data_IF_883307434512
#
_entry.id   IF_883307434512
#
_cell.length_a   1.000
_cell.length_b   1.000
_cell.length_c   1.000
_cell.angle_alpha   90.00
_cell.angle_beta   90.00
_cell.angle_gamma   90.00
#
_symmetry.space_group_name_H-M   'P 1'
#
loop_
_entity.id
_entity.type
_entity.pdbx_description
1 polymer ?
#
# COMPACT_ATOMS: atom_id res chain seq x y z
N UNK A 1 -11.45 -16.16 1.83
CA UNK A 1 -10.47 -14.91 0.87
C UNK A 1 -11.33 -13.22 1.15
N UNK A 2 -10.44 -12.70 1.28
CA UNK A 2 -10.42 -11.31 1.89
C UNK A 2 -11.28 -10.92 0.72
N UNK A 3 -12.48 -10.20 1.22
CA UNK A 3 -12.95 -9.08 -0.32
C UNK A 3 -12.22 -7.54 -0.66
N UNK A 4 -11.83 -7.47 -1.13
CA UNK A 4 -11.42 -6.08 -1.84
C UNK A 4 -12.28 -4.73 -1.22
N UNK A 5 -11.37 -4.13 -0.57
CA UNK A 5 -12.04 -2.82 -0.23
C UNK A 5 -12.75 -2.11 -1.65
N UNK A 6 -13.89 -1.03 -1.38
CA UNK A 6 -13.97 -0.18 -2.60
C UNK A 6 -13.60 0.57 -2.78
N UNK A 7 -12.85 0.93 -4.01
CA UNK A 7 -11.53 2.00 -4.56
C UNK A 7 -9.87 1.31 -4.92
N UNK A 8 -10.11 -0.08 -3.84
CA UNK A 8 -8.46 -0.57 -4.63
C UNK A 8 -8.69 -0.95 -5.22
N UNK A 9 -7.28 -0.70 -6.42
CA UNK A 9 -7.04 -1.20 -7.51
C UNK A 9 -5.73 -1.92 -7.28
N UNK A 10 -5.63 -3.00 -7.87
CA UNK A 10 -4.08 -3.75 -8.06
C UNK A 10 -3.90 -4.00 -9.32
N UNK A 11 -2.64 -3.51 -10.09
CA UNK A 11 -2.52 -3.42 -11.32
C UNK A 11 -0.72 -4.13 -11.38
N UNK A 12 -0.97 -5.86 -11.79
CA UNK A 12 0.02 -6.46 -12.09
C UNK A 12 0.76 -5.70 -12.72
N UNK A 13 2.29 -5.51 -12.62
CA UNK A 13 3.21 -5.09 -13.28
C UNK A 13 4.46 -6.03 -13.40
N UNK A 14 4.86 -5.75 -14.83
CA UNK A 14 5.83 -6.60 -15.31
C UNK A 14 7.20 -6.12 -14.62
N UNK A 15 7.86 -7.33 -14.56
CA UNK A 15 9.17 -7.72 -14.44
C UNK A 15 10.23 -8.23 -15.68
N UNK A 16 10.92 -7.79 -16.47
CA UNK A 16 11.41 -7.63 -17.73
C UNK A 16 12.86 -8.22 -17.20
N UNK A 17 13.22 -9.26 -17.82
CA UNK A 17 14.30 -10.37 -17.43
C UNK A 17 15.42 -9.87 -18.73
N UNK A 18 16.67 -9.42 -18.40
CA UNK A 18 17.75 -9.20 -19.21
C UNK A 18 19.02 -9.75 -17.97
N UNK A 19 19.85 -10.01 -18.91
CA UNK A 19 21.50 -10.75 -18.60
C UNK A 19 22.31 -9.64 -17.53
N UNK A 20 21.97 -8.23 -17.70
CA UNK A 20 22.70 -7.38 -17.14
C UNK A 20 21.75 -6.82 -15.94
N UNK A 21 20.62 -7.28 -15.91
CA UNK A 21 19.90 -6.78 -14.74
C UNK A 21 18.83 -6.64 -15.22
N UNK A 22 17.71 -6.83 -14.36
CA UNK A 22 16.16 -6.76 -14.33
C UNK A 22 15.54 -5.75 -14.66
N UNK A 23 14.25 -5.32 -15.35
CA UNK A 23 13.58 -3.66 -15.05
C UNK A 23 12.11 -4.16 -14.14
N UNK A 24 12.14 -3.64 -13.35
CA UNK A 24 10.69 -3.68 -12.77
C UNK A 24 9.60 -2.64 -12.54
N UNK A 25 8.83 -2.35 -13.56
CA UNK A 25 7.90 -1.56 -14.01
C UNK A 25 6.82 -1.22 -12.55
N UNK A 26 7.00 -0.13 -12.43
CA UNK A 26 6.18 0.95 -11.70
C UNK A 26 4.95 1.37 -11.84
N UNK A 27 5.02 2.79 -12.65
CA UNK A 27 3.71 3.63 -12.84
C UNK A 27 3.81 3.62 -14.27
N UNK A 28 3.10 4.09 -14.98
CA UNK A 28 2.74 4.70 -16.23
C UNK A 28 1.42 5.89 -15.97
N UNK A 29 1.31 6.93 -16.49
CA UNK A 29 0.49 8.42 -16.36
C UNK A 29 -0.70 7.69 -16.95
N UNK A 30 -0.75 6.63 -17.80
CA UNK A 30 -1.92 6.18 -18.57
C UNK A 30 -2.80 5.10 -17.56
N UNK A 31 -1.74 4.72 -16.73
CA UNK A 31 -2.47 3.49 -15.72
C UNK A 31 -3.87 3.96 -15.20
N UNK A 32 -4.77 3.25 -14.89
CA UNK A 32 -5.92 3.00 -14.21
C UNK A 32 -5.87 3.93 -12.22
N UNK A 33 -4.48 3.67 -12.01
CA UNK A 33 -4.32 4.22 -10.54
C UNK A 33 -3.30 5.52 -11.02
N UNK A 34 -3.40 6.17 -12.00
CA UNK A 34 -2.96 7.31 -11.51
C UNK A 34 -3.61 8.26 -11.21
N UNK A 35 -3.97 8.96 -10.23
CA UNK A 35 -4.73 10.18 -9.80
C UNK A 35 -4.07 11.24 -9.59
N UNK A 36 -2.48 11.51 -10.21
CA UNK A 36 -1.97 12.96 -10.60
C UNK A 36 -0.55 12.51 -9.59
N UNK A 37 0.25 13.31 -9.72
CA UNK A 37 1.80 13.31 -9.12
C UNK A 37 1.94 14.04 -8.31
N UNK A 38 2.39 13.95 -7.16
CA UNK A 38 2.98 14.79 -5.72
C UNK A 38 4.21 14.67 -4.94
N UNK A 39 4.16 13.45 -5.09
CA UNK A 39 6.01 13.58 -4.76
C UNK A 39 5.87 11.76 -4.55
N UNK A 40 7.22 11.75 -4.54
CA UNK A 40 7.55 10.04 -4.54
C UNK A 40 8.87 9.56 -3.63
N UNK A 41 8.24 8.38 -2.36
CA UNK A 41 9.80 8.20 -1.59
C UNK A 41 9.68 6.83 -1.38
N UNK A 42 11.08 6.25 -0.83
CA UNK A 42 11.24 4.78 -0.60
C UNK A 42 11.11 5.01 0.97
N UNK A 43 10.58 3.70 1.44
CA UNK A 43 10.28 3.27 2.85
C UNK A 43 10.51 2.19 2.92
N UNK A 44 11.75 1.93 4.52
CA UNK A 44 11.91 0.70 4.88
C UNK A 44 11.02 0.36 6.12
N UNK A 45 11.23 -0.77 6.69
CA UNK A 45 10.56 -1.17 7.40
C UNK A 45 11.44 -2.63 7.90
N UNK A 46 11.60 -3.07 9.33
CA UNK A 46 12.09 -4.04 9.57
C UNK A 46 11.12 -5.57 10.03
N UNK A 47 11.61 -6.53 9.66
CA UNK A 47 10.82 -7.71 10.02
C UNK A 47 10.01 -7.64 11.16
N UNK A 48 8.54 -8.20 11.27
CA UNK A 48 7.57 -7.85 12.51
C UNK A 48 7.37 -6.54 12.70
N UNK A 49 7.63 -5.81 12.26
CA UNK A 49 7.48 -4.33 12.56
C UNK A 49 6.78 -3.90 11.47
N UNK A 50 5.62 -2.87 12.47
CA UNK A 50 4.07 -2.48 12.05
C UNK A 50 4.07 -1.34 12.36
N UNK A 51 3.77 -0.49 10.78
CA UNK A 51 3.66 0.97 10.59
C UNK A 51 1.87 0.95 10.08
N UNK A 52 1.53 2.33 11.54
CA UNK A 52 -0.11 2.13 11.12
C UNK A 52 -0.48 2.82 12.39
N UNK A 53 -1.68 3.35 12.26
CA UNK A 53 -2.69 3.67 11.09
C UNK A 53 -2.62 4.66 10.85
N UNK A 54 -2.68 4.79 9.44
CA UNK A 54 -3.13 6.28 8.89
C UNK A 54 -4.15 6.38 7.69
N UNK A 55 -5.03 7.10 7.74
CA UNK A 55 -5.62 7.29 7.17
C UNK A 55 -5.04 8.98 6.03
N UNK A 56 -5.96 8.89 4.80
CA UNK A 56 -5.54 9.97 3.97
C UNK A 56 -6.62 10.57 3.51
N UNK A 57 -7.36 11.95 3.50
CA UNK A 57 -8.42 12.52 3.13
C UNK A 57 -8.31 13.32 1.52
N UNK A 58 -7.16 12.88 1.12
CA UNK A 58 -6.85 13.76 -0.29
C UNK A 58 -5.79 13.16 -0.96
N UNK A 59 -4.85 12.45 -0.27
CA UNK A 59 -3.90 11.72 -0.82
C UNK A 59 -3.83 10.61 -1.41
N UNK A 60 -3.63 9.71 -2.53
CA UNK A 60 -4.13 8.13 -3.48
C UNK A 60 -2.73 8.27 -3.22
N UNK A 61 -2.78 7.00 -2.56
CA UNK A 61 -0.89 6.13 -2.55
C UNK A 61 -1.07 5.28 -3.16
N UNK A 62 0.20 5.03 -4.06
CA UNK A 62 0.30 4.36 -4.96
C UNK A 62 1.45 3.44 -4.66
N UNK A 63 1.22 2.13 -4.62
CA UNK A 63 2.59 1.08 -3.16
C UNK A 63 3.05 0.23 -3.91
N UNK A 64 4.48 -0.19 -4.18
CA UNK A 64 5.16 -0.97 -4.97
C UNK A 64 5.74 -1.76 -4.03
N UNK A 65 6.02 -2.94 -3.72
CA UNK A 65 7.39 -3.38 -2.98
C UNK A 65 8.41 -4.13 -3.84
N UNK A 66 9.26 -3.42 -3.84
CA UNK A 66 10.85 -3.90 -5.25
C UNK A 66 11.73 -4.68 -4.19
N UNK A 67 11.71 -4.69 -2.91
CA UNK A 67 12.83 -5.37 -2.33
C UNK A 67 12.34 -5.76 -1.15
N UNK A 68 12.20 -7.10 -0.87
CA UNK A 68 11.63 -7.82 0.49
C UNK A 68 9.91 -8.70 0.26
N UNK A 69 9.13 -8.43 1.23
CA UNK A 69 8.07 -8.64 1.04
C UNK A 69 7.06 -7.57 2.65
N UNK A 70 6.37 -7.05 2.02
CA UNK A 70 5.49 -6.39 3.05
C UNK A 70 3.97 -6.53 2.99
N UNK A 71 3.15 -7.14 3.85
CA UNK A 71 1.93 -7.20 4.28
C UNK A 71 1.27 -6.16 4.42
N UNK A 72 0.31 -5.54 3.39
CA UNK A 72 -0.64 -4.41 3.64
C UNK A 72 -1.90 -4.43 4.46
N UNK A 73 -2.87 -3.88 5.07
CA UNK A 73 -3.78 -4.50 5.51
C UNK A 73 -4.71 -2.75 5.54
N UNK A 74 -5.71 -3.19 5.10
CA UNK A 74 -6.53 -1.95 4.77
C UNK A 74 -7.66 -1.87 5.46
N UNK A 75 -8.15 -0.81 6.31
CA UNK A 75 -9.45 -1.26 6.78
C UNK A 75 -10.65 -0.09 6.51
N UNK A 76 -11.67 -0.27 6.31
CA UNK A 76 -13.25 0.93 5.77
C UNK A 76 -13.77 0.95 6.46
N UNK A 77 -13.83 2.40 6.80
CA UNK A 77 -14.34 2.74 7.72
C UNK A 77 -15.77 3.84 7.52
N UNK A 78 -15.57 4.12 5.81
CA UNK A 78 -16.58 5.30 5.59
C UNK A 78 -17.54 4.19 5.43
N UNK A 79 -18.65 5.45 6.11
CA UNK A 79 -19.83 4.63 6.38
C UNK A 79 -20.96 4.50 5.28
N UNK A 80 -20.66 4.78 4.10
CA UNK A 80 -21.57 5.08 2.74
C UNK A 80 -21.09 3.97 2.04
N UNK A 81 -19.37 3.08 2.24
CA UNK A 81 -18.98 2.31 1.07
C UNK A 81 -19.78 0.89 1.39
N UNK A 82 -19.83 -0.13 0.18
CA UNK A 82 -20.39 -1.20 -0.20
C UNK A 82 -19.14 -1.95 0.59
N UNK A 83 -18.29 -1.50 1.21
CA UNK A 83 -17.31 -2.63 1.59
C UNK A 83 -17.23 -2.02 3.33
N UNK A 84 -17.85 -1.13 4.12
CA UNK A 84 -17.89 -0.21 5.35
C UNK A 84 -17.71 -1.55 6.28
N UNK A 85 -16.68 -1.20 7.35
CA UNK A 85 -16.59 -2.26 8.24
C UNK A 85 -15.38 -3.53 8.22
N UNK A 86 -14.87 -3.58 6.67
CA UNK A 86 -14.11 -4.47 6.34
C UNK A 86 -12.95 -4.34 6.43
N UNK A 87 -12.25 -5.47 6.60
CA UNK A 87 -10.30 -5.69 6.51
C UNK A 87 -10.34 -6.22 5.03
N UNK A 88 -8.76 -5.79 3.93
CA UNK A 88 -8.54 -5.92 3.15
C UNK A 88 -6.65 -6.05 2.98
N UNK A 89 -6.32 -7.50 3.25
CA UNK A 89 -5.22 -7.93 3.21
C UNK A 89 -4.43 -8.36 2.13
N UNK A 90 -3.25 -7.90 1.62
CA UNK A 90 -2.18 -8.77 0.67
C UNK A 90 -0.25 -8.55 0.78
N UNK A 91 0.17 -9.80 0.73
CA UNK A 91 1.45 -9.21 0.89
C UNK A 91 1.91 -9.13 -0.97
N UNK A 92 2.65 -8.32 -0.65
CA UNK A 92 3.73 -8.14 -2.01
C UNK A 92 4.88 -7.71 -1.78
N UNK A 93 5.50 -8.67 -2.97
CA UNK A 93 7.14 -8.94 -3.16
C UNK A 93 7.08 -9.21 -4.67
N UNK A 94 8.52 -9.70 -4.75
CA UNK A 94 9.07 -9.57 -6.27
C UNK A 94 8.03 -11.07 -6.98
N UNK A 95 7.73 -11.80 -5.85
CA UNK A 95 6.96 -13.21 -6.02
C UNK A 95 5.78 -12.57 -6.44
N UNK A 96 5.12 -11.49 -5.98
CA UNK A 96 3.46 -11.32 -6.03
C UNK A 96 3.78 -9.58 -6.14
N UNK A 97 4.47 -9.21 -7.46
CA UNK A 97 4.68 -8.15 -7.86
C UNK A 97 3.59 -7.42 -8.31
N UNK A 98 2.81 -6.54 -7.51
CA UNK A 98 1.89 -5.86 -8.16
C UNK A 98 1.50 -4.32 -7.75
N UNK A 99 1.17 -3.31 -8.33
CA UNK A 99 1.16 -1.80 -7.70
C UNK A 99 -0.36 -1.82 -7.06
N UNK A 100 -0.48 -1.44 -5.50
CA UNK A 100 -1.36 -1.24 -4.91
C UNK A 100 -1.97 0.18 -4.42
N UNK A 101 -2.70 0.54 -5.35
CA UNK A 101 -4.12 1.45 -5.24
C UNK A 101 -4.10 2.14 -4.24
N UNK A 102 -4.50 2.51 -3.22
CA UNK A 102 -4.85 2.53 -1.92
C UNK A 102 -6.09 4.09 -2.31
N UNK A 103 -7.29 4.37 -2.08
CA UNK A 103 -8.19 5.31 -2.29
C UNK A 103 -7.99 6.09 -1.17
N UNK A 104 -8.35 7.14 -1.01
CA UNK A 104 -8.63 8.31 0.08
C UNK A 104 -10.13 7.75 1.20
N UNK A 105 -9.66 7.76 2.11
CA UNK A 105 -10.83 7.61 3.18
C UNK A 105 -10.57 6.53 4.25
N UNK A 106 -9.61 5.64 3.96
CA UNK A 106 -9.82 4.31 4.21
C UNK A 106 -7.97 4.28 5.29
N UNK A 107 -8.57 3.45 6.16
CA UNK A 107 -6.87 3.22 7.01
C UNK A 107 -5.90 2.25 6.82
N UNK A 108 -4.78 2.78 6.62
CA UNK A 108 -4.04 1.62 6.27
C UNK A 108 -2.56 1.33 7.24
N UNK A 109 -2.04 -0.18 7.44
CA UNK A 109 -1.03 -0.39 8.10
C UNK A 109 -0.28 -1.56 7.21
N UNK A 110 0.60 -1.49 7.57
CA UNK A 110 2.06 -2.72 6.83
C UNK A 110 3.41 -2.93 8.05
N UNK A 111 3.34 -4.24 7.17
CA UNK A 111 3.74 -5.26 8.11
C UNK A 111 5.00 -5.79 7.61
N UNK A 112 6.46 -5.22 7.97
CA UNK A 112 7.96 -6.29 7.33
C UNK A 112 7.76 -7.77 7.46
N UNK A 113 7.80 -8.66 6.57
CA UNK A 113 7.82 -10.00 6.37
C UNK A 113 9.29 -10.59 6.19
N UNK A 114 9.90 -9.97 5.37
CA UNK A 114 11.53 -10.40 4.86
C UNK A 114 12.12 -10.33 6.48
N UNK A 115 13.26 -11.50 6.95
CA UNK A 115 14.47 -10.87 7.74
C UNK A 115 15.31 -9.83 7.25
N UNK A 116 15.20 -9.75 5.92
CA UNK A 116 16.50 -8.41 5.11
C UNK A 116 15.96 -7.46 5.05
N UNK A 117 16.23 -6.41 4.03
CA UNK A 117 15.67 -5.17 3.60
C UNK A 117 14.08 -5.29 3.15
N UNK A 118 13.02 -4.54 3.66
CA UNK A 118 11.96 -4.66 3.26
C UNK A 118 11.52 -3.48 2.86
N UNK A 119 11.37 -2.37 1.71
CA UNK A 119 11.57 -1.56 1.42
C UNK A 119 10.31 -1.64 0.10
N UNK A 120 9.28 -0.15 0.46
CA UNK A 120 8.32 0.07 -0.60
C UNK A 120 8.34 1.24 -1.15
N UNK A 121 7.74 1.67 -2.05
CA UNK A 121 7.77 2.90 -2.81
C UNK A 121 6.49 3.50 -3.00
N UNK A 122 5.94 4.62 -2.84
CA UNK A 122 4.92 5.08 -2.51
C UNK A 122 5.50 6.34 -3.80
N UNK A 123 4.30 6.01 -4.61
CA UNK A 123 3.98 7.30 -5.55
C UNK A 123 2.92 8.15 -4.69
N UNK A 124 2.49 9.26 -4.42
CA UNK A 124 1.68 9.86 -3.93
C UNK A 124 1.32 10.91 -4.66
N UNK A 125 -0.41 10.79 -4.79
CA UNK A 125 -1.08 12.09 -5.73
C UNK A 125 -1.03 13.38 -5.46
N UNK A 126 -0.84 13.66 -4.22
CA UNK A 126 -0.25 15.20 -3.59
C UNK A 126 1.22 15.36 -2.74
N UNK A 127 1.82 15.99 -2.65
CA UNK A 127 2.43 16.30 -1.77
C UNK A 127 2.22 16.57 -0.22
N UNK A 128 3.02 15.79 0.42
CA UNK A 128 3.02 15.88 2.17
C UNK A 128 2.20 16.76 2.54
N UNK A 129 0.98 17.17 2.95
CA UNK A 129 0.43 17.71 3.78
C UNK A 129 -0.21 17.46 5.49
N UNK A 130 0.32 17.54 6.38
CA UNK A 130 -0.25 16.84 7.61
C UNK A 130 -1.43 17.43 7.71
N UNK A 131 -2.17 17.94 7.77
CA UNK A 131 -3.42 18.47 7.74
C UNK A 131 -4.31 17.52 6.61
N UNK A 132 -4.20 17.10 5.99
CA UNK A 132 -5.08 15.77 5.57
C UNK A 132 -4.75 15.08 5.70
N UNK A 133 -4.13 14.12 6.62
CA UNK A 133 -4.13 13.01 7.02
C UNK A 133 -4.47 12.78 8.67
N UNK A 134 -5.02 11.48 9.20
CA UNK A 134 -4.94 10.89 10.83
C UNK A 134 -4.15 10.20 10.97
N UNK A 135 -4.17 9.78 12.10
CA UNK A 135 -3.62 8.70 12.74
C UNK A 135 -4.21 8.24 13.61
N UNK A 136 -4.10 6.48 13.93
CA UNK A 136 -4.32 5.81 15.20
C UNK A 136 -3.48 5.07 15.97
N UNK A 137 -3.00 4.44 16.88
CA UNK A 137 -2.19 3.87 17.73
C UNK A 137 -3.00 2.46 16.66
N UNK A 138 -1.88 1.97 16.89
CA UNK A 138 -2.50 -0.11 16.39
C UNK A 138 -3.27 -0.49 17.09
N UNK A 139 -3.41 -0.37 18.26
CA UNK A 139 -4.41 -1.17 19.47
C UNK A 139 -6.07 0.02 18.84
N UNK A 140 -5.72 0.60 18.26
CA UNK A 140 -7.21 1.53 17.92
C UNK A 140 -8.11 0.94 17.12
N UNK A 141 -7.39 0.31 16.19
CA UNK A 141 -7.85 -0.57 15.36
C UNK A 141 -7.51 -2.02 15.54
N UNK A 142 -8.05 -3.28 15.87
CA UNK A 142 -7.83 -4.31 15.96
C UNK A 142 -7.89 -5.37 14.73
N UNK A 143 -6.72 -5.15 14.95
CA UNK A 143 -6.29 -6.47 13.55
C UNK A 143 -5.74 -7.61 13.94
N UNK A 144 -5.82 -9.01 13.84
CA UNK A 144 -4.95 -10.10 14.14
C UNK A 144 -3.80 -10.28 13.02
N UNK A 145 -2.68 -9.68 13.72
CA UNK A 145 -1.27 -9.68 12.84
C UNK A 145 -0.62 -11.15 12.84
N UNK A 146 -0.86 -11.96 13.58
CA UNK A 146 -0.56 -13.05 13.67
C UNK A 146 -1.37 -14.36 13.47
N UNK A 147 -0.98 -14.95 12.32
CA UNK A 147 -2.07 -15.71 11.66
C UNK A 147 -0.88 -16.84 11.01
#
# INVERSE_FOLDING_TARGET
>A
MDKMIEGIILTPLKQINHPKGDIYHGMKKSDNGFFGFGEAYFSTISKNEIKGWKKHTEMVLNLIVPVGEIEFVIYDDRLESATFNNFFSIKLSQNNYKRLTIPIGVWMAFKGISEETNMLLNIASIEHNPVEAFTKELDEIKYNWIK
#
